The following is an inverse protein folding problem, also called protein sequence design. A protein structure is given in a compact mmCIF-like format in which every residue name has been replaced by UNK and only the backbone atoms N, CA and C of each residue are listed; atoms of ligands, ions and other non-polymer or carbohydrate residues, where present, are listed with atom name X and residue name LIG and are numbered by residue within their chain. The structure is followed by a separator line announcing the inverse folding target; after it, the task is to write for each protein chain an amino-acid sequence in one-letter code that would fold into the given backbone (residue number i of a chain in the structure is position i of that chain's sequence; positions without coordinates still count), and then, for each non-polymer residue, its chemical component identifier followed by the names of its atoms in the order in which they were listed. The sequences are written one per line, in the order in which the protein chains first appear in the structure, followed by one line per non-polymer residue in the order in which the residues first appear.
data_IF_186423184856
#
_entry.id   IF_186423184856
#
_cell.length_a   1.000
_cell.length_b   1.000
_cell.length_c   1.000
_cell.angle_alpha   90.00
_cell.angle_beta   90.00
_cell.angle_gamma   90.00
#
_symmetry.space_group_name_H-M   'P 1'
#
loop_
_entity.id
_entity.type
_entity.pdbx_description
1 polymer ?
2 non-polymer ?
3 water ?
#
# COMPACT_ATOMS: atom_id res chain seq x y z
N UNK A 23 -16.21 16.54 -5.32
CA UNK A 23 -17.15 17.52 -4.78
C UNK A 23 -16.51 18.29 -3.63
N UNK A 24 -15.55 17.66 -2.96
CA UNK A 24 -14.89 18.26 -1.81
C UNK A 24 -14.14 19.54 -2.18
N UNK A 25 -14.38 20.60 -1.41
CA UNK A 25 -13.63 21.84 -1.56
C UNK A 25 -12.22 21.63 -1.02
N UNK A 26 -11.28 22.49 -1.41
CA UNK A 26 -9.91 22.40 -0.90
C UNK A 26 -9.86 22.36 0.63
N UNK A 27 -10.70 23.16 1.27
CA UNK A 27 -10.78 23.18 2.73
C UNK A 27 -11.22 21.82 3.26
N UNK A 28 -12.25 21.25 2.65
CA UNK A 28 -12.79 19.96 3.07
C UNK A 28 -11.79 18.83 2.87
N UNK A 29 -11.07 18.87 1.75
CA UNK A 29 -10.05 17.86 1.46
C UNK A 29 -8.96 17.85 2.53
N UNK A 30 -8.41 19.02 2.82
CA UNK A 30 -7.36 19.14 3.82
C UNK A 30 -7.84 18.78 5.22
N UNK A 31 -9.01 19.31 5.60
CA UNK A 31 -9.53 19.09 6.95
C UNK A 31 -9.90 17.62 7.17
N UNK A 32 -10.65 17.06 6.23
CA UNK A 32 -11.11 15.67 6.36
C UNK A 32 -9.94 14.71 6.38
N UNK A 33 -8.95 14.96 5.52
CA UNK A 33 -7.78 14.10 5.43
C UNK A 33 -6.95 14.21 6.71
N UNK A 34 -6.89 15.41 7.27
CA UNK A 34 -6.20 15.63 8.54
C UNK A 34 -6.85 14.80 9.65
N UNK A 35 -8.17 14.93 9.79
CA UNK A 35 -8.93 14.15 10.75
C UNK A 35 -8.69 12.65 10.56
N UNK A 36 -8.90 12.20 9.33
CA UNK A 36 -8.78 10.78 8.99
C UNK A 36 -7.40 10.23 9.31
N UNK A 37 -6.36 11.00 9.00
CA UNK A 37 -5.00 10.56 9.24
C UNK A 37 -4.67 10.48 10.73
N UNK A 38 -4.96 11.55 11.46
CA UNK A 38 -4.62 11.62 12.89
C UNK A 38 -5.42 10.61 13.71
N UNK A 39 -6.68 10.42 13.35
CA UNK A 39 -7.52 9.45 14.04
C UNK A 39 -6.98 8.04 13.89
N UNK A 40 -6.33 7.78 12.76
CA UNK A 40 -5.76 6.47 12.46
C UNK A 40 -4.41 6.29 13.16
N UNK A 41 -3.64 7.37 13.22
CA UNK A 41 -2.32 7.34 13.86
C UNK A 41 -2.44 7.22 15.38
N UNK A 42 -3.42 7.91 15.94
CA UNK A 42 -3.67 7.84 17.37
C UNK A 42 -4.04 6.42 17.79
N UNK A 43 -4.85 5.76 16.96
CA UNK A 43 -5.34 4.43 17.24
C UNK A 43 -4.27 3.36 17.08
N UNK A 44 -3.56 3.40 15.95
CA UNK A 44 -2.64 2.33 15.58
C UNK A 44 -1.17 2.75 15.69
N UNK A 45 -0.87 3.66 16.61
CA UNK A 45 0.48 4.14 16.82
C UNK A 45 1.47 3.00 17.08
N UNK A 46 1.14 2.14 18.03
CA UNK A 46 2.03 1.05 18.45
C UNK A 46 2.29 0.05 17.32
N UNK A 47 1.25 -0.24 16.54
CA UNK A 47 1.38 -1.16 15.42
C UNK A 47 2.33 -0.62 14.36
N UNK A 48 2.22 0.68 14.08
CA UNK A 48 3.03 1.33 13.05
C UNK A 48 4.49 1.45 13.49
N UNK A 49 4.70 1.61 14.79
CA UNK A 49 6.06 1.70 15.32
C UNK A 49 6.81 0.40 15.07
N UNK A 50 6.15 -0.72 15.32
CA UNK A 50 6.76 -2.03 15.15
C UNK A 50 6.69 -2.55 13.70
N UNK A 51 5.89 -1.89 12.85
CA UNK A 51 5.68 -2.37 11.48
C UNK A 51 5.62 -1.23 10.46
N UNK A 52 6.78 -0.84 9.91
CA UNK A 52 6.86 0.22 8.90
C UNK A 52 5.96 0.00 7.69
N UNK A 53 5.75 -1.25 7.28
CA UNK A 53 4.91 -1.55 6.12
C UNK A 53 3.44 -1.20 6.37
N UNK A 54 2.95 -1.53 7.57
CA UNK A 54 1.59 -1.21 7.95
C UNK A 54 1.41 0.30 7.97
N UNK A 55 2.43 0.99 8.48
CA UNK A 55 2.44 2.44 8.52
C UNK A 55 2.38 2.99 7.10
N UNK A 56 3.24 2.44 6.25
CA UNK A 56 3.33 2.85 4.85
C UNK A 56 2.00 2.68 4.11
N UNK A 57 1.34 1.54 4.34
CA UNK A 57 0.08 1.23 3.67
C UNK A 57 -1.01 2.22 4.07
N UNK A 58 -1.08 2.58 5.35
CA UNK A 58 -2.08 3.51 5.83
C UNK A 58 -1.84 4.91 5.28
N UNK A 59 -0.58 5.33 5.25
CA UNK A 59 -0.20 6.62 4.71
C UNK A 59 -0.60 6.74 3.24
N UNK A 60 -0.32 5.70 2.45
CA UNK A 60 -0.70 5.68 1.04
C UNK A 60 -2.21 5.62 0.86
N UNK A 61 -2.86 4.83 1.70
CA UNK A 61 -4.30 4.66 1.66
C UNK A 61 -5.04 5.97 1.93
N UNK A 62 -4.52 6.74 2.87
CA UNK A 62 -5.18 7.97 3.33
C UNK A 62 -4.79 9.18 2.49
N UNK A 63 -3.50 9.32 2.21
CA UNK A 63 -2.98 10.50 1.52
C UNK A 63 -2.98 10.35 0.00
N UNK A 64 -2.93 9.11 -0.47
CA UNK A 64 -2.82 8.83 -1.89
C UNK A 64 -3.88 9.48 -2.75
N UNK A 65 -5.16 9.25 -2.41
CA UNK A 65 -6.28 9.80 -3.16
C UNK A 65 -6.33 11.33 -3.22
N UNK A 66 -5.55 12.00 -2.38
CA UNK A 66 -5.59 13.46 -2.28
C UNK A 66 -4.24 14.11 -2.52
N UNK A 67 -3.32 13.37 -3.14
CA UNK A 67 -2.00 13.88 -3.45
C UNK A 67 -1.62 13.53 -4.88
N UNK A 68 -1.23 14.55 -5.65
CA UNK A 68 -0.83 14.36 -7.04
C UNK A 68 0.65 13.97 -7.08
N UNK A 69 0.93 12.68 -6.86
CA UNK A 69 2.29 12.19 -6.79
C UNK A 69 3.06 12.40 -8.09
N UNK A 70 2.36 12.25 -9.21
CA UNK A 70 2.99 12.40 -10.52
C UNK A 70 3.45 13.83 -10.75
N UNK A 71 2.55 14.79 -10.49
CA UNK A 71 2.90 16.19 -10.64
C UNK A 71 4.02 16.60 -9.71
N UNK A 72 3.98 16.08 -8.48
CA UNK A 72 5.02 16.35 -7.50
C UNK A 72 6.37 15.83 -8.00
N UNK A 73 6.36 14.62 -8.54
CA UNK A 73 7.58 14.00 -9.05
C UNK A 73 8.13 14.77 -10.24
N UNK A 74 7.26 15.11 -11.19
CA UNK A 74 7.67 15.85 -12.37
C UNK A 74 8.29 17.20 -11.99
N UNK A 75 7.73 17.84 -10.97
CA UNK A 75 8.24 19.13 -10.51
C UNK A 75 9.61 18.99 -9.86
N UNK A 76 9.80 17.92 -9.08
CA UNK A 76 11.08 17.65 -8.45
C UNK A 76 12.15 17.34 -9.51
N UNK A 77 11.78 16.53 -10.49
CA UNK A 77 12.69 16.15 -11.56
C UNK A 77 12.85 17.25 -12.60
N UNK A 78 11.86 18.13 -12.68
CA UNK A 78 11.68 19.06 -13.80
C UNK A 78 11.29 18.29 -15.05
N UNK A 79 10.45 18.90 -15.88
CA UNK A 79 9.91 18.25 -17.07
C UNK A 79 11.01 17.77 -18.02
N UNK A 80 12.13 18.50 -18.05
CA UNK A 80 13.24 18.17 -18.93
C UNK A 80 13.71 16.72 -18.75
N UNK A 81 13.78 16.28 -17.50
CA UNK A 81 14.24 14.93 -17.18
C UNK A 81 13.08 13.96 -16.94
N UNK A 82 11.93 14.49 -16.53
CA UNK A 82 10.76 13.65 -16.34
C UNK A 82 10.34 13.06 -17.68
N UNK A 83 10.56 13.83 -18.75
CA UNK A 83 10.25 13.38 -20.10
C UNK A 83 11.27 12.35 -20.60
N UNK A 84 12.37 12.21 -19.86
CA UNK A 84 13.41 11.24 -20.19
C UNK A 84 13.43 10.08 -19.19
N UNK A 85 12.30 9.91 -18.49
CA UNK A 85 12.18 8.85 -17.49
C UNK A 85 11.10 7.86 -17.89
N UNK A 86 11.46 6.58 -17.90
CA UNK A 86 10.50 5.54 -18.24
C UNK A 86 9.51 5.38 -17.09
N UNK A 87 8.33 4.81 -17.36
CA UNK A 87 7.38 4.47 -16.31
C UNK A 87 8.00 3.69 -15.15
N UNK A 88 8.94 2.80 -15.45
CA UNK A 88 9.64 2.06 -14.42
C UNK A 88 10.43 3.00 -13.51
N UNK A 89 11.30 3.80 -14.11
CA UNK A 89 12.14 4.74 -13.36
C UNK A 89 11.30 5.70 -12.54
N UNK A 90 10.22 6.19 -13.15
CA UNK A 90 9.33 7.13 -12.47
C UNK A 90 8.71 6.48 -11.24
N UNK A 91 8.31 5.21 -11.39
CA UNK A 91 7.65 4.50 -10.31
C UNK A 91 8.61 4.12 -9.19
N UNK A 92 9.83 3.74 -9.56
CA UNK A 92 10.85 3.39 -8.57
C UNK A 92 11.20 4.62 -7.73
N UNK A 93 11.15 5.80 -8.37
CA UNK A 93 11.45 7.06 -7.69
C UNK A 93 10.40 7.40 -6.64
N UNK A 94 9.13 7.25 -7.00
CA UNK A 94 8.03 7.56 -6.09
C UNK A 94 8.07 6.64 -4.88
N UNK A 95 8.32 5.35 -5.13
CA UNK A 95 8.43 4.38 -4.05
C UNK A 95 9.56 4.78 -3.10
N UNK A 96 10.73 5.06 -3.66
CA UNK A 96 11.88 5.50 -2.88
C UNK A 96 11.59 6.76 -2.08
N UNK A 97 11.11 7.79 -2.75
CA UNK A 97 10.82 9.08 -2.13
C UNK A 97 9.90 8.94 -0.91
N UNK A 98 8.71 8.37 -1.15
CA UNK A 98 7.72 8.18 -0.09
C UNK A 98 8.28 7.41 1.11
N UNK A 99 8.89 6.26 0.85
CA UNK A 99 9.43 5.42 1.91
C UNK A 99 10.53 6.14 2.68
N UNK A 100 11.20 7.07 2.01
CA UNK A 100 12.25 7.87 2.65
C UNK A 100 11.63 8.94 3.54
N UNK A 101 10.52 9.52 3.08
CA UNK A 101 9.83 10.54 3.84
C UNK A 101 9.28 9.96 5.14
N UNK A 102 8.64 8.81 5.04
CA UNK A 102 8.15 8.11 6.21
C UNK A 102 9.29 7.80 7.16
N UNK A 103 10.42 7.41 6.59
CA UNK A 103 11.58 7.00 7.37
C UNK A 103 12.20 8.15 8.16
N UNK A 104 12.10 9.37 7.63
CA UNK A 104 12.77 10.53 8.22
C UNK A 104 11.80 11.59 8.74
N UNK A 105 10.50 11.32 8.64
CA UNK A 105 9.48 12.22 9.18
C UNK A 105 8.33 11.47 9.85
N UNK A 106 8.22 10.16 9.59
CA UNK A 106 7.12 9.37 10.09
C UNK A 106 7.07 9.29 11.61
N UNK A 107 8.23 9.19 12.23
CA UNK A 107 8.30 9.11 13.68
C UNK A 107 7.72 10.36 14.32
N UNK A 108 7.96 11.51 13.70
CA UNK A 108 7.42 12.77 14.20
C UNK A 108 5.90 12.78 14.14
N UNK A 109 5.34 12.02 13.22
CA UNK A 109 3.89 11.90 13.08
C UNK A 109 3.32 10.96 14.14
N UNK A 110 4.01 9.85 14.38
CA UNK A 110 3.55 8.86 15.33
C UNK A 110 3.59 9.42 16.75
N UNK A 111 4.57 10.30 16.98
CA UNK A 111 4.74 10.90 18.29
C UNK A 111 3.80 12.10 18.51
N UNK A 112 2.80 12.22 17.65
CA UNK A 112 1.77 13.23 17.81
C UNK A 112 0.75 12.81 18.87
N UNK A 113 0.85 13.44 20.04
CA UNK A 113 -0.19 13.32 21.07
C UNK A 113 -0.66 14.73 21.43
N UNK A 114 -0.43 15.66 20.49
CA UNK A 114 -0.80 17.05 20.68
C UNK A 114 -2.26 17.30 20.33
N UNK A 115 -2.62 18.57 20.24
CA UNK A 115 -3.97 18.98 19.87
C UNK A 115 -3.91 20.31 19.13
N UNK A 116 -5.08 20.86 18.81
CA UNK A 116 -5.17 22.20 18.24
C UNK A 116 -4.64 22.30 16.82
N UNK A 117 -5.19 21.50 15.93
CA UNK A 117 -4.92 21.64 14.51
C UNK A 117 -5.96 22.56 13.90
N UNK A 118 -5.52 23.72 13.42
CA UNK A 118 -6.41 24.69 12.81
C UNK A 118 -6.25 24.72 11.29
N UNK A 119 -7.34 24.40 10.58
CA UNK A 119 -7.39 24.55 9.14
C UNK A 119 -8.05 25.90 8.83
N UNK A 120 -7.24 26.90 8.54
CA UNK A 120 -7.73 28.26 8.29
C UNK A 120 -8.80 28.30 7.20
N UNK A 121 -9.75 29.25 7.30
CA UNK A 121 -10.75 29.39 6.24
C UNK A 121 -10.11 29.65 4.87
N UNK A 122 -10.30 28.73 3.94
CA UNK A 122 -9.67 28.82 2.62
C UNK A 122 -10.26 29.97 1.81
N UNK A 123 -9.38 30.73 1.17
CA UNK A 123 -9.81 31.84 0.31
C UNK A 123 -10.30 31.31 -1.04
N UNK A 124 -10.82 32.20 -1.87
CA UNK A 124 -11.38 31.82 -3.16
C UNK A 124 -10.31 31.24 -4.08
N UNK A 125 -10.77 30.46 -5.07
CA UNK A 125 -9.88 29.82 -6.03
C UNK A 125 -10.33 30.10 -7.46
N UNK A 126 -9.56 29.64 -8.44
CA UNK A 126 -9.87 29.87 -9.85
C UNK A 126 -10.41 28.60 -10.51
N UNK A 127 -10.69 27.58 -9.70
CA UNK A 127 -11.25 26.34 -10.22
C UNK A 127 -10.20 25.42 -10.79
N UNK A 128 -8.93 25.84 -10.72
CA UNK A 128 -7.83 25.04 -11.25
C UNK A 128 -6.73 24.95 -10.20
N UNK A 129 -6.56 26.04 -9.45
CA UNK A 129 -5.54 26.15 -8.41
C UNK A 129 -6.13 26.72 -7.13
N UNK A 130 -5.75 26.16 -5.98
CA UNK A 130 -6.30 26.57 -4.70
C UNK A 130 -5.26 26.55 -3.60
N UNK A 131 -5.48 27.36 -2.57
CA UNK A 131 -4.58 27.45 -1.42
C UNK A 131 -5.33 27.26 -0.11
N UNK A 132 -4.74 26.49 0.79
CA UNK A 132 -5.34 26.23 2.11
C UNK A 132 -4.27 26.35 3.19
N UNK A 133 -4.53 27.22 4.17
CA UNK A 133 -3.61 27.44 5.26
C UNK A 133 -3.92 26.55 6.46
N UNK A 134 -2.87 26.21 7.21
CA UNK A 134 -3.02 25.40 8.41
C UNK A 134 -2.08 25.90 9.49
N UNK A 135 -2.51 25.77 10.74
CA UNK A 135 -1.67 26.09 11.90
C UNK A 135 -1.61 24.89 12.83
N UNK A 136 -0.40 24.57 13.29
CA UNK A 136 -0.20 23.46 14.21
C UNK A 136 0.38 23.99 15.51
N UNK A 137 -0.38 23.83 16.59
CA UNK A 137 0.05 24.29 17.91
C UNK A 137 0.72 23.14 18.67
N UNK A 138 2.02 23.28 18.91
CA UNK A 138 2.77 22.27 19.65
C UNK A 138 2.52 22.35 21.13
N UNK A 139 2.99 21.36 21.87
CA UNK A 139 2.88 21.35 23.33
C UNK A 139 3.55 22.57 23.94
N UNK A 140 4.61 23.03 23.28
CA UNK A 140 5.32 24.23 23.71
C UNK A 140 4.43 25.47 23.58
N UNK A 141 3.45 25.40 22.68
CA UNK A 141 2.54 26.50 22.42
C UNK A 141 2.91 27.26 21.15
N UNK A 142 4.06 26.94 20.58
CA UNK A 142 4.52 27.57 19.34
C UNK A 142 3.63 27.18 18.16
N UNK A 143 3.12 28.18 17.46
CA UNK A 143 2.27 27.95 16.29
C UNK A 143 3.13 27.94 15.02
N UNK A 144 3.04 26.84 14.26
CA UNK A 144 3.80 26.70 13.03
C UNK A 144 2.89 26.83 11.81
N UNK A 145 3.21 27.76 10.88
CA UNK A 145 2.37 27.96 9.71
C UNK A 145 2.59 26.90 8.62
N UNK A 146 1.51 26.50 7.96
CA UNK A 146 1.57 25.51 6.88
C UNK A 146 0.62 25.90 5.76
N UNK A 147 1.17 26.05 4.56
CA UNK A 147 0.40 26.47 3.38
C UNK A 147 0.31 25.34 2.35
N UNK A 148 -0.91 24.88 2.09
CA UNK A 148 -1.15 23.83 1.11
C UNK A 148 -1.54 24.42 -0.25
N UNK A 149 -0.89 23.95 -1.30
CA UNK A 149 -1.26 24.29 -2.66
C UNK A 149 -1.92 23.09 -3.31
N UNK A 150 -3.15 23.27 -3.80
CA UNK A 150 -3.91 22.20 -4.42
C UNK A 150 -4.23 22.50 -5.88
N UNK A 151 -4.21 21.47 -6.70
CA UNK A 151 -4.60 21.57 -8.10
C UNK A 151 -5.87 20.77 -8.34
N UNK A 152 -6.66 21.15 -9.34
CA UNK A 152 -7.86 20.41 -9.70
C UNK A 152 -7.56 19.42 -10.83
N UNK A 153 -7.47 18.15 -10.48
CA UNK A 153 -7.18 17.09 -11.44
C UNK A 153 -8.43 16.27 -11.74
N UNK A 154 -8.98 16.44 -12.94
CA UNK A 154 -10.14 15.68 -13.36
C UNK A 154 -11.34 15.93 -12.46
N UNK A 155 -11.48 17.16 -12.00
CA UNK A 155 -12.60 17.53 -11.14
C UNK A 155 -12.31 17.40 -9.66
N UNK A 156 -11.26 16.66 -9.32
CA UNK A 156 -10.89 16.44 -7.92
C UNK A 156 -9.70 17.30 -7.50
N UNK A 157 -9.79 17.86 -6.29
CA UNK A 157 -8.68 18.63 -5.72
C UNK A 157 -7.65 17.72 -5.07
N UNK A 158 -6.39 17.90 -5.43
CA UNK A 158 -5.29 17.12 -4.86
C UNK A 158 -4.11 18.04 -4.53
N UNK A 159 -3.36 17.68 -3.49
CA UNK A 159 -2.25 18.50 -3.04
C UNK A 159 -1.05 18.39 -3.96
N UNK A 160 -0.57 19.54 -4.46
CA UNK A 160 0.55 19.58 -5.39
C UNK A 160 1.84 20.01 -4.71
N UNK A 161 1.74 20.91 -3.73
CA UNK A 161 2.90 21.38 -3.01
C UNK A 161 2.54 21.85 -1.60
N UNK A 162 3.55 21.96 -0.73
CA UNK A 162 3.34 22.43 0.64
C UNK A 162 4.50 23.29 1.11
N UNK A 163 4.18 24.33 1.86
CA UNK A 163 5.18 25.20 2.49
C UNK A 163 5.09 25.06 4.00
N UNK A 164 6.23 24.76 4.63
CA UNK A 164 6.29 24.56 6.08
C UNK A 164 7.31 25.52 6.69
N UNK A 165 6.84 26.37 7.61
CA UNK A 165 7.69 27.38 8.24
C UNK A 165 8.40 28.25 7.20
N UNK A 166 7.66 28.63 6.17
CA UNK A 166 8.20 29.46 5.10
C UNK A 166 9.14 28.71 4.17
N UNK A 167 9.26 27.40 4.38
CA UNK A 167 10.13 26.57 3.56
C UNK A 167 9.33 25.83 2.51
N UNK A 168 9.56 26.17 1.24
CA UNK A 168 8.90 25.50 0.13
C UNK A 168 9.49 24.10 -0.04
N UNK A 169 8.71 23.09 0.30
CA UNK A 169 9.19 21.72 0.29
C UNK A 169 9.43 21.24 -1.14
N UNK A 170 8.51 21.56 -2.03
CA UNK A 170 8.65 21.19 -3.44
C UNK A 170 9.95 21.74 -4.01
N UNK A 171 10.25 22.98 -3.66
CA UNK A 171 11.48 23.63 -4.10
C UNK A 171 12.71 23.00 -3.45
N UNK A 172 12.56 22.60 -2.19
CA UNK A 172 13.65 21.98 -1.43
C UNK A 172 14.13 20.70 -2.11
N UNK A 173 13.20 19.82 -2.43
CA UNK A 173 13.53 18.54 -3.05
C UNK A 173 13.89 18.72 -4.52
N UNK A 174 13.35 19.76 -5.14
CA UNK A 174 13.70 20.08 -6.53
C UNK A 174 15.17 20.43 -6.61
N UNK A 175 15.64 21.27 -5.69
CA UNK A 175 17.03 21.68 -5.65
C UNK A 175 17.94 20.50 -5.33
N UNK A 176 17.53 19.68 -4.38
CA UNK A 176 18.30 18.50 -3.98
C UNK A 176 18.46 17.52 -5.15
N UNK A 177 17.37 17.31 -5.89
CA UNK A 177 17.43 16.45 -7.07
C UNK A 177 18.37 17.03 -8.13
N UNK A 178 18.34 18.35 -8.27
CA UNK A 178 19.21 19.04 -9.22
C UNK A 178 20.69 18.88 -8.84
N UNK A 179 20.98 19.08 -7.56
CA UNK A 179 22.33 18.92 -7.05
C UNK A 179 22.84 17.49 -7.26
N UNK A 180 22.00 16.52 -6.91
CA UNK A 180 22.32 15.12 -7.11
C UNK A 180 22.65 14.82 -8.56
N UNK A 181 21.79 15.27 -9.46
CA UNK A 181 21.97 15.07 -10.90
C UNK A 181 23.28 15.68 -11.38
N UNK A 182 23.66 16.80 -10.79
CA UNK A 182 24.90 17.48 -11.17
C UNK A 182 26.10 16.61 -10.78
N UNK A 183 26.06 16.08 -9.56
CA UNK A 183 27.14 15.22 -9.07
C UNK A 183 27.18 13.89 -9.80
N UNK A 184 26.01 13.38 -10.16
CA UNK A 184 25.91 12.07 -10.81
C UNK A 184 26.01 12.16 -12.33
N UNK A 185 26.37 13.34 -12.84
CA UNK A 185 26.49 13.54 -14.27
C UNK A 185 25.20 13.32 -15.03
N UNK A 186 24.08 13.70 -14.40
CA UNK A 186 22.76 13.60 -15.00
C UNK A 186 22.38 12.15 -15.32
N UNK A 187 22.83 11.23 -14.48
CA UNK A 187 22.43 9.82 -14.59
C UNK A 187 21.18 9.59 -13.75
N UNK A 188 20.05 9.39 -14.43
CA UNK A 188 18.77 9.25 -13.74
C UNK A 188 18.76 8.06 -12.79
N UNK A 189 19.20 6.91 -13.27
CA UNK A 189 19.19 5.69 -12.46
C UNK A 189 19.95 5.91 -11.15
N UNK A 190 21.16 6.44 -11.23
CA UNK A 190 21.98 6.68 -10.04
C UNK A 190 21.33 7.67 -9.09
N UNK A 191 20.71 8.71 -9.65
CA UNK A 191 20.07 9.74 -8.83
C UNK A 191 18.84 9.18 -8.12
N UNK A 192 18.09 8.32 -8.81
CA UNK A 192 16.88 7.75 -8.27
C UNK A 192 17.19 6.67 -7.23
N UNK A 193 18.24 5.90 -7.47
CA UNK A 193 18.60 4.79 -6.59
C UNK A 193 19.11 5.29 -5.24
N UNK A 194 19.79 6.44 -5.25
CA UNK A 194 20.33 7.02 -4.03
C UNK A 194 19.53 8.20 -3.54
N UNK A 195 18.24 8.21 -3.86
CA UNK A 195 17.38 9.34 -3.54
C UNK A 195 17.03 9.40 -2.06
N UNK A 196 17.04 8.24 -1.40
CA UNK A 196 16.74 8.18 0.03
C UNK A 196 17.74 9.00 0.82
N UNK A 197 19.02 8.83 0.52
CA UNK A 197 20.06 9.61 1.15
C UNK A 197 19.95 11.09 0.80
N UNK A 198 19.35 11.37 -0.35
CA UNK A 198 19.14 12.74 -0.77
C UNK A 198 18.04 13.41 0.05
N UNK A 199 17.01 12.66 0.38
CA UNK A 199 15.95 13.14 1.27
C UNK A 199 16.51 13.32 2.67
N UNK A 200 17.42 12.43 3.06
CA UNK A 200 18.08 12.53 4.35
C UNK A 200 18.86 13.83 4.46
N UNK A 201 19.60 14.16 3.40
CA UNK A 201 20.31 15.44 3.33
C UNK A 201 19.33 16.59 3.30
N UNK A 202 18.23 16.41 2.57
CA UNK A 202 17.19 17.44 2.46
C UNK A 202 16.63 17.77 3.83
N UNK A 203 16.43 16.76 4.67
CA UNK A 203 15.87 16.96 6.00
C UNK A 203 16.76 17.87 6.82
N UNK A 204 18.03 17.51 6.93
CA UNK A 204 19.00 18.29 7.71
C UNK A 204 19.18 19.68 7.10
N UNK A 205 19.17 19.75 5.78
CA UNK A 205 19.27 21.02 5.07
C UNK A 205 18.10 21.93 5.46
N UNK A 206 16.92 21.34 5.64
CA UNK A 206 15.72 22.07 6.02
C UNK A 206 15.69 22.38 7.51
N UNK A 207 16.21 21.46 8.31
CA UNK A 207 16.21 21.62 9.77
C UNK A 207 17.12 22.76 10.22
N UNK A 208 18.24 22.93 9.53
CA UNK A 208 19.20 23.98 9.86
C UNK A 208 18.64 25.38 9.58
N UNK A 209 17.76 25.48 8.58
CA UNK A 209 17.16 26.76 8.21
C UNK A 209 16.34 27.34 9.36
N UNK B 23 -21.84 -5.86 12.42
CA UNK B 23 -20.71 -6.67 12.01
C UNK B 23 -21.05 -7.51 10.79
N UNK B 24 -20.20 -7.42 9.77
CA UNK B 24 -20.40 -8.17 8.53
C UNK B 24 -20.33 -9.67 8.78
N UNK B 25 -21.30 -10.41 8.27
CA UNK B 25 -21.27 -11.86 8.33
C UNK B 25 -20.21 -12.37 7.35
N UNK B 26 -19.75 -13.60 7.52
CA UNK B 26 -18.77 -14.18 6.60
C UNK B 26 -19.21 -14.07 5.14
N UNK B 27 -20.49 -14.29 4.90
CA UNK B 27 -21.06 -14.17 3.56
C UNK B 27 -20.94 -12.74 3.03
N UNK B 28 -21.27 -11.78 3.89
CA UNK B 28 -21.24 -10.36 3.52
C UNK B 28 -19.80 -9.90 3.26
N UNK B 29 -18.87 -10.39 4.07
CA UNK B 29 -17.46 -10.05 3.92
C UNK B 29 -16.95 -10.49 2.55
N UNK B 30 -17.21 -11.74 2.19
CA UNK B 30 -16.79 -12.28 0.90
C UNK B 30 -17.49 -11.58 -0.26
N UNK B 31 -18.80 -11.40 -0.14
CA UNK B 31 -19.59 -10.82 -1.23
C UNK B 31 -19.22 -9.36 -1.49
N UNK B 32 -19.18 -8.57 -0.43
CA UNK B 32 -18.91 -7.14 -0.56
C UNK B 32 -17.50 -6.86 -1.05
N UNK B 33 -16.53 -7.59 -0.53
CA UNK B 33 -15.13 -7.40 -0.92
C UNK B 33 -14.92 -7.81 -2.36
N UNK B 34 -15.60 -8.86 -2.79
CA UNK B 34 -15.55 -9.30 -4.18
C UNK B 34 -16.05 -8.17 -5.08
N UNK B 35 -17.22 -7.65 -4.77
CA UNK B 35 -17.78 -6.51 -5.50
C UNK B 35 -16.78 -5.35 -5.52
N UNK B 36 -16.30 -4.98 -4.35
CA UNK B 36 -15.37 -3.86 -4.20
C UNK B 36 -14.13 -4.06 -5.06
N UNK B 37 -13.60 -5.28 -5.06
CA UNK B 37 -12.39 -5.59 -5.80
C UNK B 37 -12.60 -5.52 -7.32
N UNK B 38 -13.65 -6.19 -7.80
CA UNK B 38 -13.92 -6.26 -9.23
C UNK B 38 -14.31 -4.90 -9.79
N UNK B 39 -15.06 -4.12 -9.03
CA UNK B 39 -15.44 -2.79 -9.44
C UNK B 39 -14.23 -1.89 -9.61
N UNK B 40 -13.21 -2.14 -8.81
CA UNK B 40 -11.98 -1.35 -8.84
C UNK B 40 -11.06 -1.80 -9.97
N UNK B 41 -11.00 -3.11 -10.21
CA UNK B 41 -10.15 -3.66 -11.26
C UNK B 41 -10.72 -3.35 -12.65
N UNK B 42 -12.03 -3.39 -12.77
CA UNK B 42 -12.69 -3.06 -14.03
C UNK B 42 -12.39 -1.61 -14.42
N UNK B 43 -12.42 -0.73 -13.43
CA UNK B 43 -12.23 0.70 -13.65
C UNK B 43 -10.78 1.05 -13.98
N UNK B 44 -9.85 0.55 -13.17
CA UNK B 44 -8.45 0.95 -13.26
C UNK B 44 -7.53 -0.12 -13.84
N UNK B 45 -8.08 -0.96 -14.71
CA UNK B 45 -7.32 -2.04 -15.35
C UNK B 45 -6.07 -1.52 -16.06
N UNK B 46 -6.24 -0.52 -16.91
CA UNK B 46 -5.14 0.00 -17.72
C UNK B 46 -4.04 0.61 -16.84
N UNK B 47 -4.44 1.28 -15.77
CA UNK B 47 -3.48 1.88 -14.84
C UNK B 47 -2.65 0.81 -14.14
N UNK B 48 -3.31 -0.26 -13.72
CA UNK B 48 -2.65 -1.34 -13.00
C UNK B 48 -1.73 -2.15 -13.90
N UNK B 49 -2.09 -2.25 -15.18
CA UNK B 49 -1.26 -2.94 -16.14
C UNK B 49 0.08 -2.23 -16.29
N UNK B 50 0.04 -0.90 -16.39
CA UNK B 50 1.24 -0.10 -16.58
C UNK B 50 1.97 0.25 -15.27
N UNK B 51 1.30 0.03 -14.14
CA UNK B 51 1.86 0.42 -12.84
C UNK B 51 1.57 -0.60 -11.74
N UNK B 52 2.46 -1.60 -11.57
CA UNK B 52 2.30 -2.64 -10.55
C UNK B 52 2.11 -2.11 -9.13
N UNK B 53 2.74 -0.97 -8.80
CA UNK B 53 2.62 -0.40 -7.46
C UNK B 53 1.20 0.08 -7.16
N UNK B 54 0.57 0.72 -8.14
CA UNK B 54 -0.81 1.17 -7.98
C UNK B 54 -1.72 -0.04 -7.79
N UNK B 55 -1.43 -1.09 -8.55
CA UNK B 55 -2.17 -2.34 -8.45
C UNK B 55 -1.99 -2.93 -7.06
N UNK B 56 -0.74 -2.99 -6.60
CA UNK B 56 -0.40 -3.54 -5.30
C UNK B 56 -1.11 -2.80 -4.16
N UNK B 57 -1.11 -1.47 -4.22
CA UNK B 57 -1.71 -0.65 -3.19
C UNK B 57 -3.22 -0.89 -3.09
N UNK B 58 -3.87 -1.02 -4.24
CA UNK B 58 -5.31 -1.26 -4.28
C UNK B 58 -5.65 -2.63 -3.71
N UNK B 59 -4.84 -3.63 -4.06
CA UNK B 59 -5.03 -4.99 -3.56
C UNK B 59 -4.93 -5.04 -2.03
N UNK B 60 -3.92 -4.37 -1.48
CA UNK B 60 -3.76 -4.31 -0.03
C UNK B 60 -4.87 -3.52 0.63
N UNK B 61 -5.27 -2.43 0.00
CA UNK B 61 -6.31 -1.55 0.51
C UNK B 61 -7.65 -2.28 0.61
N UNK B 62 -7.91 -3.14 -0.37
CA UNK B 62 -9.20 -3.83 -0.47
C UNK B 62 -9.22 -5.13 0.30
N UNK B 63 -8.16 -5.93 0.16
CA UNK B 63 -8.11 -7.26 0.76
C UNK B 63 -7.51 -7.25 2.17
N UNK B 64 -6.68 -6.27 2.46
CA UNK B 64 -5.96 -6.20 3.72
C UNK B 64 -6.83 -6.26 4.97
N UNK B 65 -7.84 -5.38 5.04
CA UNK B 65 -8.73 -5.32 6.20
C UNK B 65 -9.53 -6.61 6.45
N UNK B 66 -9.56 -7.52 5.48
CA UNK B 66 -10.37 -8.73 5.58
C UNK B 66 -9.54 -10.00 5.40
N UNK B 67 -8.22 -9.88 5.55
CA UNK B 67 -7.32 -11.03 5.42
C UNK B 67 -6.33 -11.06 6.56
N UNK B 68 -6.26 -12.20 7.24
CA UNK B 68 -5.34 -12.40 8.37
C UNK B 68 -3.96 -12.81 7.86
N UNK B 69 -3.17 -11.82 7.43
CA UNK B 69 -1.86 -12.07 6.84
C UNK B 69 -0.92 -12.76 7.81
N UNK B 70 -0.98 -12.38 9.08
CA UNK B 70 -0.10 -12.94 10.09
C UNK B 70 -0.37 -14.42 10.32
N UNK B 71 -1.64 -14.77 10.51
CA UNK B 71 -2.03 -16.15 10.70
C UNK B 71 -1.70 -16.99 9.48
N UNK B 72 -1.91 -16.41 8.30
CA UNK B 72 -1.59 -17.08 7.05
C UNK B 72 -0.09 -17.36 6.99
N UNK B 73 0.69 -16.36 7.40
CA UNK B 73 2.15 -16.50 7.41
C UNK B 73 2.60 -17.55 8.42
N UNK B 74 2.05 -17.50 9.63
CA UNK B 74 2.40 -18.46 10.66
C UNK B 74 2.14 -19.90 10.24
N UNK B 75 1.04 -20.12 9.54
CA UNK B 75 0.67 -21.46 9.08
C UNK B 75 1.63 -21.96 8.00
N UNK B 76 2.01 -21.06 7.10
CA UNK B 76 2.96 -21.41 6.04
C UNK B 76 4.31 -21.75 6.63
N UNK B 77 4.79 -20.90 7.54
CA UNK B 77 6.06 -21.12 8.20
C UNK B 77 5.97 -22.27 9.21
N UNK B 78 4.76 -22.51 9.71
CA UNK B 78 4.54 -23.35 10.88
C UNK B 78 5.12 -22.66 12.12
N UNK B 79 4.46 -22.86 13.25
CA UNK B 79 4.84 -22.19 14.49
C UNK B 79 6.29 -22.46 14.88
N UNK B 80 6.78 -23.66 14.54
CA UNK B 80 8.15 -24.03 14.86
C UNK B 80 9.14 -23.00 14.32
N UNK B 81 8.87 -22.50 13.13
CA UNK B 81 9.76 -21.56 12.47
C UNK B 81 9.29 -20.11 12.62
N UNK B 82 7.98 -19.92 12.79
CA UNK B 82 7.44 -18.58 13.00
C UNK B 82 7.91 -18.02 14.34
N UNK B 83 8.08 -18.91 15.31
CA UNK B 83 8.55 -18.50 16.64
C UNK B 83 10.04 -18.17 16.65
N UNK B 84 10.72 -18.53 15.57
CA UNK B 84 12.15 -18.23 15.44
C UNK B 84 12.38 -17.17 14.36
N UNK B 85 11.33 -16.41 14.06
CA UNK B 85 11.40 -15.34 13.08
C UNK B 85 11.11 -13.99 13.73
N UNK B 86 12.02 -13.04 13.54
CA UNK B 86 11.83 -11.70 14.08
C UNK B 86 10.74 -10.96 13.31
N UNK B 87 10.16 -9.91 13.92
CA UNK B 87 9.21 -9.03 13.24
C UNK B 87 9.72 -8.54 11.87
N UNK B 88 11.02 -8.29 11.76
CA UNK B 88 11.60 -7.88 10.48
C UNK B 88 11.42 -8.96 9.42
N UNK B 89 11.90 -10.16 9.74
CA UNK B 89 11.81 -11.29 8.82
C UNK B 89 10.37 -11.60 8.45
N UNK B 90 9.48 -11.49 9.43
CA UNK B 90 8.07 -11.76 9.22
C UNK B 90 7.48 -10.76 8.24
N UNK B 91 7.75 -9.49 8.49
CA UNK B 91 7.24 -8.42 7.64
C UNK B 91 7.82 -8.51 6.22
N UNK B 92 9.09 -8.88 6.12
CA UNK B 92 9.74 -9.04 4.83
C UNK B 92 9.12 -10.19 4.04
N UNK B 93 8.75 -11.26 4.73
CA UNK B 93 8.16 -12.42 4.08
C UNK B 93 6.79 -12.11 3.50
N UNK B 94 5.97 -11.39 4.26
CA UNK B 94 4.63 -11.02 3.81
C UNK B 94 4.72 -10.13 2.57
N UNK B 95 5.65 -9.17 2.61
CA UNK B 95 5.87 -8.28 1.48
C UNK B 95 6.25 -9.09 0.24
N UNK B 96 7.24 -9.94 0.38
CA UNK B 96 7.69 -10.82 -0.70
C UNK B 96 6.55 -11.69 -1.24
N UNK B 97 5.88 -12.40 -0.34
CA UNK B 97 4.79 -13.30 -0.71
C UNK B 97 3.71 -12.60 -1.55
N UNK B 98 3.15 -11.54 -0.99
CA UNK B 98 2.11 -10.76 -1.67
C UNK B 98 2.53 -10.31 -3.06
N UNK B 99 3.68 -9.66 -3.14
CA UNK B 99 4.17 -9.11 -4.41
C UNK B 99 4.41 -10.22 -5.43
N UNK B 100 4.69 -11.42 -4.94
CA UNK B 100 4.90 -12.57 -5.80
C UNK B 100 3.56 -13.09 -6.32
N UNK B 101 2.55 -13.05 -5.47
CA UNK B 101 1.22 -13.51 -5.84
C UNK B 101 0.64 -12.61 -6.93
N UNK B 102 0.79 -11.30 -6.75
CA UNK B 102 0.36 -10.33 -7.76
C UNK B 102 1.12 -10.56 -9.05
N UNK B 103 2.36 -11.00 -8.93
CA UNK B 103 3.24 -11.19 -10.08
C UNK B 103 2.86 -12.42 -10.91
N UNK B 104 2.30 -13.44 -10.25
CA UNK B 104 2.01 -14.71 -10.92
C UNK B 104 0.53 -15.03 -10.99
N UNK B 105 -0.32 -14.13 -10.51
CA UNK B 105 -1.77 -14.31 -10.60
C UNK B 105 -2.51 -13.01 -10.90
N UNK B 106 -1.84 -11.87 -10.77
CA UNK B 106 -2.47 -10.57 -10.96
C UNK B 106 -3.02 -10.36 -12.36
N UNK B 107 -2.29 -10.84 -13.36
CA UNK B 107 -2.71 -10.70 -14.74
C UNK B 107 -4.05 -11.40 -14.99
N UNK B 108 -4.23 -12.55 -14.35
CA UNK B 108 -5.47 -13.30 -14.47
C UNK B 108 -6.62 -12.51 -13.86
N UNK B 109 -6.31 -11.65 -12.90
CA UNK B 109 -7.32 -10.80 -12.27
C UNK B 109 -7.67 -9.62 -13.17
N UNK B 110 -6.67 -9.01 -13.77
CA UNK B 110 -6.87 -7.84 -14.63
C UNK B 110 -7.61 -8.23 -15.91
N UNK B 111 -7.38 -9.44 -16.39
CA UNK B 111 -8.01 -9.90 -17.63
C UNK B 111 -9.42 -10.41 -17.35
N UNK B 112 -9.95 -10.11 -16.18
CA UNK B 112 -11.34 -10.43 -15.87
C UNK B 112 -12.29 -9.41 -16.48
N UNK B 113 -12.98 -9.82 -17.54
CA UNK B 113 -14.11 -9.06 -18.07
C UNK B 113 -15.31 -10.00 -18.13
N UNK B 114 -15.27 -11.03 -17.30
CA UNK B 114 -16.33 -12.03 -17.25
C UNK B 114 -17.47 -11.53 -16.38
N UNK B 115 -18.39 -12.43 -16.06
CA UNK B 115 -19.53 -12.11 -15.21
C UNK B 115 -19.93 -13.35 -14.42
N UNK B 116 -21.02 -13.24 -13.66
CA UNK B 116 -21.58 -14.40 -12.98
C UNK B 116 -20.73 -14.89 -11.83
N UNK B 117 -20.48 -14.02 -10.87
CA UNK B 117 -19.84 -14.42 -9.62
C UNK B 117 -20.91 -14.80 -8.61
N UNK B 118 -20.93 -16.07 -8.23
CA UNK B 118 -21.89 -16.57 -7.26
C UNK B 118 -21.24 -16.82 -5.91
N UNK B 119 -21.71 -16.09 -4.90
CA UNK B 119 -21.33 -16.35 -3.51
C UNK B 119 -22.41 -17.21 -2.86
N UNK B 120 -22.15 -18.52 -2.77
CA UNK B 120 -23.12 -19.46 -2.23
C UNK B 120 -23.61 -19.06 -0.84
N UNK B 121 -24.87 -19.41 -0.51
CA UNK B 121 -25.38 -19.14 0.84
C UNK B 121 -24.54 -19.81 1.92
N UNK B 122 -23.92 -19.01 2.78
CA UNK B 122 -23.02 -19.54 3.81
C UNK B 122 -23.78 -20.32 4.88
N UNK B 123 -23.21 -21.46 5.28
CA UNK B 123 -23.80 -22.28 6.33
C UNK B 123 -23.51 -21.67 7.70
N UNK B 124 -24.09 -22.25 8.74
CA UNK B 124 -23.93 -21.75 10.10
C UNK B 124 -22.47 -21.86 10.56
N UNK B 125 -22.10 -21.05 11.55
CA UNK B 125 -20.73 -21.04 12.08
C UNK B 125 -20.74 -21.20 13.60
N UNK B 126 -19.54 -21.29 14.19
CA UNK B 126 -19.40 -21.47 15.63
C UNK B 126 -18.92 -20.18 16.33
N UNK B 127 -18.92 -19.08 15.60
CA UNK B 127 -18.53 -17.80 16.15
C UNK B 127 -17.02 -17.58 16.18
N UNK B 128 -16.28 -18.57 15.69
CA UNK B 128 -14.82 -18.48 15.60
C UNK B 128 -14.31 -18.89 14.23
N UNK B 129 -14.97 -19.87 13.63
CA UNK B 129 -14.57 -20.38 12.32
C UNK B 129 -15.80 -20.48 11.42
N UNK B 130 -15.65 -20.08 10.16
CA UNK B 130 -16.75 -20.04 9.22
C UNK B 130 -16.29 -20.45 7.83
N UNK B 131 -17.23 -20.94 7.02
CA UNK B 131 -16.94 -21.35 5.66
C UNK B 131 -17.89 -20.68 4.67
N UNK B 132 -17.35 -20.20 3.56
CA UNK B 132 -18.13 -19.55 2.52
C UNK B 132 -17.70 -20.06 1.15
N UNK B 133 -18.66 -20.58 0.39
CA UNK B 133 -18.39 -21.10 -0.94
C UNK B 133 -18.57 -20.05 -2.02
N UNK B 134 -17.90 -20.26 -3.15
CA UNK B 134 -18.00 -19.35 -4.29
C UNK B 134 -17.88 -20.14 -5.60
N UNK B 135 -18.60 -19.68 -6.61
CA UNK B 135 -18.52 -20.26 -7.95
C UNK B 135 -18.17 -19.17 -8.96
N UNK B 136 -17.22 -19.47 -9.84
CA UNK B 136 -16.78 -18.55 -10.88
C UNK B 136 -17.03 -19.12 -12.27
N UNK B 137 -17.78 -18.39 -13.08
CA UNK B 137 -18.13 -18.82 -14.42
C UNK B 137 -17.10 -18.33 -15.45
N UNK B 138 -16.38 -19.28 -16.03
CA UNK B 138 -15.37 -18.95 -17.04
C UNK B 138 -15.97 -18.68 -18.40
N UNK B 139 -15.14 -18.19 -19.32
CA UNK B 139 -15.58 -17.94 -20.69
C UNK B 139 -16.09 -19.21 -21.36
N UNK B 140 -15.45 -20.33 -21.03
CA UNK B 140 -15.88 -21.63 -21.53
C UNK B 140 -17.24 -22.02 -20.97
N UNK B 141 -17.56 -21.46 -19.80
CA UNK B 141 -18.78 -21.79 -19.09
C UNK B 141 -18.50 -22.74 -17.94
N UNK B 142 -17.26 -23.21 -17.86
CA UNK B 142 -16.85 -24.12 -16.80
C UNK B 142 -16.88 -23.41 -15.44
N UNK B 143 -17.60 -24.01 -14.50
CA UNK B 143 -17.71 -23.47 -13.15
C UNK B 143 -16.62 -24.06 -12.26
N UNK B 144 -15.82 -23.18 -11.66
CA UNK B 144 -14.73 -23.59 -10.79
C UNK B 144 -15.10 -23.30 -9.33
N UNK B 145 -15.01 -24.32 -8.46
CA UNK B 145 -15.39 -24.13 -7.05
C UNK B 145 -14.30 -23.44 -6.21
N UNK B 146 -14.72 -22.60 -5.27
CA UNK B 146 -13.79 -21.91 -4.38
C UNK B 146 -14.37 -21.86 -2.97
N UNK B 147 -13.63 -22.39 -2.00
CA UNK B 147 -14.08 -22.47 -0.62
C UNK B 147 -13.23 -21.57 0.28
N UNK B 148 -13.88 -20.59 0.91
CA UNK B 148 -13.19 -19.68 1.81
C UNK B 148 -13.32 -20.12 3.26
N UNK B 149 -12.19 -20.16 3.97
CA UNK B 149 -12.18 -20.40 5.40
C UNK B 149 -11.89 -19.09 6.11
N UNK B 150 -12.78 -18.70 7.02
CA UNK B 150 -12.65 -17.45 7.75
C UNK B 150 -12.52 -17.66 9.25
N UNK B 151 -11.73 -16.82 9.89
CA UNK B 151 -11.60 -16.81 11.34
C UNK B 151 -12.17 -15.50 11.87
N UNK B 152 -12.63 -15.51 13.12
CA UNK B 152 -13.11 -14.30 13.77
C UNK B 152 -12.01 -13.68 14.62
N UNK B 153 -11.42 -12.60 14.11
CA UNK B 153 -10.33 -11.91 14.80
C UNK B 153 -10.82 -10.59 15.39
N UNK B 154 -10.93 -10.56 16.72
CA UNK B 154 -11.34 -9.36 17.42
C UNK B 154 -12.73 -8.88 17.03
N UNK B 155 -13.64 -9.83 16.81
CA UNK B 155 -15.01 -9.52 16.44
C UNK B 155 -15.24 -9.42 14.95
N UNK B 156 -14.15 -9.30 14.19
CA UNK B 156 -14.25 -9.20 12.73
C UNK B 156 -13.86 -10.50 12.06
N UNK B 157 -14.60 -10.87 11.02
CA UNK B 157 -14.29 -12.05 10.22
C UNK B 157 -13.21 -11.73 9.20
N UNK B 158 -12.18 -12.57 9.16
CA UNK B 158 -11.09 -12.41 8.20
C UNK B 158 -10.74 -13.76 7.58
N UNK B 159 -10.31 -13.73 6.32
CA UNK B 159 -9.99 -14.96 5.59
C UNK B 159 -8.67 -15.55 6.05
N UNK B 160 -8.69 -16.81 6.46
CA UNK B 160 -7.50 -17.50 6.94
C UNK B 160 -6.94 -18.45 5.89
N UNK B 161 -7.83 -19.08 5.11
CA UNK B 161 -7.39 -20.00 4.07
C UNK B 161 -8.40 -20.08 2.92
N UNK B 162 -7.96 -20.58 1.78
CA UNK B 162 -8.82 -20.74 0.62
C UNK B 162 -8.48 -22.01 -0.15
N UNK B 163 -9.51 -22.68 -0.66
CA UNK B 163 -9.34 -23.86 -1.49
C UNK B 163 -9.83 -23.56 -2.90
N UNK B 164 -8.96 -23.80 -3.90
CA UNK B 164 -9.29 -23.53 -5.29
C UNK B 164 -9.18 -24.80 -6.13
N UNK B 165 -10.29 -25.19 -6.75
CA UNK B 165 -10.35 -26.41 -7.54
C UNK B 165 -9.88 -27.60 -6.73
N UNK B 166 -10.30 -27.66 -5.47
CA UNK B 166 -9.94 -28.75 -4.59
C UNK B 166 -8.50 -28.72 -4.12
N UNK B 167 -7.78 -27.65 -4.48
CA UNK B 167 -6.37 -27.50 -4.09
C UNK B 167 -6.26 -26.55 -2.92
N UNK B 168 -5.82 -27.08 -1.78
CA UNK B 168 -5.62 -26.28 -0.58
C UNK B 168 -4.39 -25.38 -0.75
N UNK B 169 -4.63 -24.08 -0.87
CA UNK B 169 -3.56 -23.13 -1.12
C UNK B 169 -2.64 -22.99 0.08
N UNK B 170 -3.23 -22.91 1.27
CA UNK B 170 -2.47 -22.82 2.50
C UNK B 170 -1.52 -23.98 2.65
N UNK B 171 -1.99 -25.18 2.35
CA UNK B 171 -1.19 -26.38 2.42
C UNK B 171 -0.11 -26.37 1.33
N UNK B 172 -0.47 -25.86 0.16
CA UNK B 172 0.45 -25.79 -0.98
C UNK B 172 1.70 -24.98 -0.65
N UNK B 173 1.49 -23.77 -0.14
CA UNK B 173 2.61 -22.88 0.18
C UNK B 173 3.31 -23.32 1.46
N UNK B 174 2.59 -24.00 2.34
CA UNK B 174 3.19 -24.54 3.56
C UNK B 174 4.22 -25.60 3.17
N UNK B 175 3.84 -26.49 2.26
CA UNK B 175 4.72 -27.55 1.80
C UNK B 175 5.93 -26.99 1.06
N UNK B 176 5.68 -26.00 0.20
CA UNK B 176 6.75 -25.35 -0.55
C UNK B 176 7.76 -24.66 0.36
N UNK B 177 7.25 -23.98 1.39
CA UNK B 177 8.11 -23.33 2.38
C UNK B 177 8.94 -24.38 3.11
N UNK B 178 8.32 -25.53 3.40
CA UNK B 178 9.01 -26.62 4.08
C UNK B 178 10.14 -27.19 3.21
N UNK B 179 9.85 -27.42 1.93
CA UNK B 179 10.85 -27.92 1.00
C UNK B 179 12.01 -26.94 0.90
N UNK B 180 11.69 -25.66 0.74
CA UNK B 180 12.70 -24.61 0.68
C UNK B 180 13.59 -24.64 1.91
N UNK B 181 12.97 -24.68 3.08
CA UNK B 181 13.71 -24.73 4.35
C UNK B 181 14.56 -25.99 4.45
N UNK B 182 14.04 -27.09 3.91
CA UNK B 182 14.79 -28.35 3.89
C UNK B 182 16.03 -28.20 3.03
N UNK B 183 15.87 -27.62 1.85
CA UNK B 183 16.98 -27.43 0.92
C UNK B 183 17.97 -26.38 1.43
N UNK B 184 17.45 -25.36 2.12
CA UNK B 184 18.28 -24.26 2.60
C UNK B 184 18.88 -24.52 3.98
N UNK B 185 18.73 -25.74 4.48
CA UNK B 185 19.25 -26.09 5.79
C UNK B 185 18.60 -25.25 6.88
N UNK B 186 17.32 -24.95 6.69
CA UNK B 186 16.53 -24.21 7.67
C UNK B 186 17.06 -22.79 7.90
N UNK B 187 17.59 -22.17 6.86
CA UNK B 187 18.00 -20.77 6.92
C UNK B 187 16.82 -19.88 6.53
N UNK B 188 16.28 -19.16 7.50
CA UNK B 188 15.08 -18.35 7.27
C UNK B 188 15.32 -17.23 6.26
N UNK B 189 16.40 -16.47 6.45
CA UNK B 189 16.69 -15.35 5.58
C UNK B 189 16.76 -15.76 4.12
N UNK B 190 17.53 -16.80 3.83
CA UNK B 190 17.66 -17.27 2.45
C UNK B 190 16.32 -17.77 1.90
N UNK B 191 15.54 -18.43 2.74
CA UNK B 191 14.23 -18.95 2.34
C UNK B 191 13.26 -17.79 2.08
N UNK B 192 13.35 -16.76 2.91
CA UNK B 192 12.45 -15.61 2.79
C UNK B 192 12.85 -14.73 1.60
N UNK B 193 14.15 -14.59 1.39
CA UNK B 193 14.66 -13.74 0.31
C UNK B 193 14.36 -14.34 -1.06
N UNK B 194 14.37 -15.67 -1.13
CA UNK B 194 14.13 -16.38 -2.38
C UNK B 194 12.74 -16.99 -2.45
N UNK B 195 11.80 -16.39 -1.74
CA UNK B 195 10.45 -16.92 -1.64
C UNK B 195 9.66 -16.70 -2.93
N UNK B 196 10.01 -15.64 -3.66
CA UNK B 196 9.33 -15.34 -4.93
C UNK B 196 9.49 -16.50 -5.90
N UNK B 197 10.71 -16.99 -6.04
CA UNK B 197 10.98 -18.14 -6.87
C UNK B 197 10.29 -19.39 -6.34
N UNK B 198 10.03 -19.41 -5.04
CA UNK B 198 9.35 -20.54 -4.42
C UNK B 198 7.87 -20.55 -4.79
N UNK B 199 7.27 -19.37 -4.87
CA UNK B 199 5.89 -19.23 -5.33
C UNK B 199 5.79 -19.58 -6.82
N UNK B 200 6.84 -19.26 -7.56
CA UNK B 200 6.90 -19.58 -8.98
C UNK B 200 6.85 -21.09 -9.18
N UNK B 201 7.62 -21.81 -8.38
CA UNK B 201 7.59 -23.27 -8.39
C UNK B 201 6.23 -23.77 -7.93
N UNK B 202 5.68 -23.12 -6.91
CA UNK B 202 4.37 -23.45 -6.39
C UNK B 202 3.27 -23.31 -7.44
N UNK B 203 3.36 -22.25 -8.23
CA UNK B 203 2.36 -21.95 -9.25
C UNK B 203 2.24 -23.07 -10.27
N UNK B 204 3.35 -23.41 -10.92
CA UNK B 204 3.35 -24.48 -11.91
C UNK B 204 3.08 -25.84 -11.28
N UNK B 205 3.58 -26.06 -10.07
CA UNK B 205 3.34 -27.29 -9.34
C UNK B 205 1.84 -27.53 -9.13
N UNK B 206 1.11 -26.45 -8.86
CA UNK B 206 -0.33 -26.53 -8.65
C UNK B 206 -1.07 -26.60 -9.99
N UNK B 207 -0.57 -25.88 -10.98
CA UNK B 207 -1.20 -25.83 -12.30
C UNK B 207 -1.12 -27.17 -13.02
N UNK B 208 0.00 -27.87 -12.84
CA UNK B 208 0.22 -29.16 -13.48
C UNK B 208 -0.74 -30.23 -12.99
N UNK B 209 -1.18 -30.12 -11.74
CA UNK B 209 -2.09 -31.08 -11.15
C UNK B 209 -3.41 -31.15 -11.90
X LIG C 1 9.76 19.89 11.19
X LIG C 1 9.82 21.15 12.06
X LIG C 1 9.24 18.73 12.04
X LIG C 1 9.64 20.64 8.92
X LIG C 1 9.76 19.87 7.63
X LIG C 1 8.47 19.10 7.34
X LIG C 1 8.62 18.32 6.03
X LIG C 1 7.32 17.62 5.67
X LIG C 1 7.40 17.02 4.27
X LIG C 1 6.02 16.97 3.64
X LIG C 1 6.11 16.68 2.15
X LIG C 1 6.11 15.18 1.87
X LIG C 1 4.67 14.65 1.79
X LIG C 1 4.56 13.29 1.14
X LIG C 1 4.92 13.32 -0.35
X LIG C 1 4.89 11.92 -0.93
X LIG C 1 4.00 11.86 -2.16
X LIG C 1 4.61 12.60 -3.35
X LIG C 1 5.74 11.80 -3.98
X LIG C 1 7.48 16.98 11.78
X LIG C 1 6.75 15.97 10.92
X LIG C 1 5.94 16.71 9.86
X LIG C 1 5.91 15.96 8.54
X LIG C 1 5.03 14.73 8.60
X LIG C 1 5.52 13.64 7.65
X LIG C 1 4.59 13.40 6.47
X LIG C 1 5.15 12.25 5.65
X LIG C 1 4.06 11.51 4.88
X LIG C 1 4.40 10.03 4.73
X LIG C 1 4.71 9.67 3.28
X LIG C 1 3.43 9.56 2.48
X LIG C 1 3.72 8.96 1.11
X LIG C 1 2.68 9.41 0.09
X LIG C 1 1.38 8.63 0.27
X LIG C 1 0.40 8.99 -0.82
X LIG C 1 10.15 21.74 9.01
X LIG C 1 7.21 17.08 12.97
X LIG C 1 8.93 20.07 10.06
X LIG C 1 8.50 17.83 11.21
X LIG C 1 10.73 23.41 13.88
X LIG C 1 10.20 21.30 15.33
X LIG C 1 10.96 21.08 12.92
X LIG C 1 12.58 21.88 14.67
X LIG C 1 11.03 21.97 14.26
X LIG D 1 5.22 20.01 15.91
X LIG D 1 6.19 19.97 17.10
X LIG D 1 5.81 20.93 14.84
X LIG D 1 4.19 17.82 16.16
X LIG D 1 2.93 17.22 15.59
X LIG D 1 2.96 17.19 14.07
X LIG D 1 1.57 16.85 13.54
X LIG D 1 1.41 17.20 12.06
X LIG D 1 -0.06 17.15 11.69
X LIG D 1 -0.27 17.11 10.19
X LIG D 1 -1.61 16.45 9.88
X LIG D 1 -2.10 16.79 8.48
X LIG D 1 -1.48 15.89 7.43
X LIG D 1 -1.71 16.42 6.03
X LIG D 1 -3.17 16.32 5.60
X LIG D 1 -3.55 17.47 4.67
X LIG D 1 -2.87 17.38 3.31
X LIG D 1 -3.46 16.29 2.42
X LIG D 1 -4.82 16.67 1.88
X LIG D 1 5.50 21.48 12.42
X LIG D 1 4.70 21.32 11.14
X LIG D 1 4.51 19.83 10.87
X LIG D 1 3.51 19.59 9.74
X LIG D 1 4.10 19.96 8.38
X LIG D 1 3.19 19.49 7.25
X LIG D 1 3.42 18.01 6.94
X LIG D 1 2.31 17.43 6.07
X LIG D 1 2.30 18.10 4.70
X LIG D 1 1.24 17.46 3.80
X LIG D 1 1.72 16.14 3.20
X LIG D 1 1.33 16.02 1.73
X LIG D 1 2.01 17.08 0.88
X LIG D 1 2.08 16.65 -0.58
X LIG D 1 2.81 17.70 -1.43
X LIG D 1 4.30 17.53 -1.37
X LIG D 1 4.51 17.58 17.31
X LIG D 1 6.54 22.12 12.42
X LIG D 1 5.04 18.70 15.35
X LIG D 1 5.02 20.87 13.66
X LIG D 1 5.27 18.65 20.09
X LIG D 1 7.51 19.98 19.76
X LIG D 1 5.50 20.41 18.28
X LIG D 1 5.46 21.10 20.71
X LIG D 1 6.00 19.93 19.73
X LIG E 1 -5.88 -20.72 -11.92
X LIG E 1 -6.82 -21.71 -12.62
X LIG E 1 -5.98 -19.37 -12.61
X LIG E 1 -5.56 -21.55 -9.69
X LIG E 1 -4.68 -21.11 -8.55
X LIG E 1 -5.28 -19.89 -7.85
X LIG E 1 -4.37 -19.44 -6.71
X LIG E 1 -4.95 -18.21 -6.02
X LIG E 1 -4.10 -17.80 -4.82
X LIG E 1 -4.97 -17.17 -3.74
X LIG E 1 -4.19 -17.06 -2.43
X LIG E 1 -3.40 -15.76 -2.37
X LIG E 1 -4.24 -14.63 -1.79
X LIG E 1 -3.40 -13.46 -1.31
X LIG E 1 -2.61 -13.81 -0.06
X LIG E 1 -1.76 -12.63 0.36
X LIG E 1 -2.00 -12.27 1.83
X LIG E 1 -1.41 -13.30 2.77
X LIG E 1 0.09 -13.17 2.88
X LIG E 1 -6.60 -17.07 -11.82
X LIG E 1 -6.36 -15.92 -10.87
X LIG E 1 -7.01 -16.23 -9.53
X LIG E 1 -6.15 -15.70 -8.38
X LIG E 1 -6.18 -14.18 -8.28
X LIG E 1 -4.93 -13.64 -7.61
X LIG E 1 -5.18 -13.07 -6.23
X LIG E 1 -3.87 -12.46 -5.72
X LIG E 1 -4.10 -11.36 -4.70
X LIG E 1 -3.06 -10.25 -4.83
X LIG E 1 -2.13 -10.19 -3.63
X LIG E 1 -2.87 -9.61 -2.42
X LIG E 1 -1.87 -9.29 -1.31
X LIG E 1 -2.55 -9.25 0.05
X LIG E 1 -3.32 -7.95 0.24
X LIG E 1 -3.89 -7.88 1.63
X LIG E 1 -5.73 -22.75 -9.91
X LIG E 1 -7.39 -16.95 -12.75
X LIG E 1 -6.22 -20.57 -10.54
X LIG E 1 -5.92 -18.34 -11.63
X LIG E 1 -8.08 -23.78 -14.40
X LIG E 1 -7.71 -21.61 -15.81
X LIG E 1 -6.23 -22.15 -13.84
X LIG E 1 -6.07 -23.53 -15.93
X LIG E 1 -7.15 -22.76 -15.02
X LIG F 1 -11.05 -18.60 -14.74
X LIG F 1 -10.81 -18.87 -16.22
X LIG F 1 -10.63 -19.83 -13.94
X LIG F 1 -10.73 -16.19 -14.88
X LIG F 1 -11.39 -15.12 -14.04
X LIG F 1 -10.70 -14.97 -12.69
X LIG F 1 -11.50 -14.02 -11.81
X LIG F 1 -11.19 -14.24 -10.33
X LIG F 1 -12.31 -13.65 -9.47
X LIG F 1 -11.93 -13.65 -8.00
X LIG F 1 -13.07 -13.11 -7.16
X LIG F 1 -12.76 -13.25 -5.67
X LIG F 1 -12.23 -11.95 -5.10
X LIG F 1 -11.69 -12.14 -3.68
X LIG F 1 -12.81 -12.37 -2.68
X LIG F 1 -12.30 -13.07 -1.43
X LIG F 1 -11.61 -12.11 -0.47
X LIG F 1 -12.63 -11.29 0.31
X LIG F 1 -13.22 -12.05 1.46
X LIG F 1 -10.49 -20.52 -11.54
X LIG F 1 -10.54 -20.04 -10.11
X LIG F 1 -10.08 -18.59 -10.04
X LIG F 1 -10.48 -17.96 -8.72
X LIG F 1 -9.76 -18.62 -7.57
X LIG F 1 -9.91 -17.80 -6.29
X LIG F 1 -8.89 -16.67 -6.25
X LIG F 1 -9.16 -15.70 -5.11
X LIG F 1 -8.84 -16.36 -3.78
X LIG F 1 -9.08 -15.42 -2.61
X LIG F 1 -7.89 -14.50 -2.36
X LIG F 1 -7.73 -14.21 -0.87
X LIG F 1 -7.37 -15.47 -0.09
X LIG F 1 -6.71 -15.14 1.25
X LIG F 1 -6.46 -16.40 2.06
X LIG F 1 -5.29 -17.19 1.55
X LIG F 1 -10.52 -15.98 -16.07
X LIG F 1 -10.02 -21.60 -11.83
X LIG F 1 -10.30 -17.46 -14.28
X LIG F 1 -11.02 -19.66 -12.59
X LIG F 1 -10.74 -17.18 -18.80
X LIG F 1 -12.06 -19.41 -19.25
X LIG F 1 -11.95 -18.38 -16.93
X LIG F 1 -13.26 -17.25 -18.69
X LIG F 1 -11.91 -18.10 -18.51
#
# INVERSE_FOLDING_TARGET
XISILRRGLLVLLAAFPLLALAVQTPHEVVQSTTNELLGDLKANKEQYKSNPNAFYDSLNRILGPVVDADGISRSIMTVKYSRKATPEQMQRFQENFKRSLMQFYGNALLEYNNQGITVDPAKADDGKRASVGMKVTGNNGAVYPVQYTLENIGGEWKVRNVIVNGINIGKLFRDQFADAMQRNGNDLDKTIDGWAGEVAKAKQAADNSPEKSVKLEHHHHHH
XISILRRGLLVLLAAFPLLALAVQTPHEVVQSTTNELLGDLKANKEQYKSNPNAFYDSLNRILGPVVDADGISRSIMTVKYSRKATPEQMQRFQENFKRSLMQFYGNALLEYNNQGITVDPAKADDGKRASVGMKVTGNNGAVYPVQYTLENIGGEWKVRNVIVNGINIGKLFRDQFADAMQRNGNDLDKTIDGWAGEVAKAKQAADNSPEKSVKLEHHHHHH
PEF C2 C1 C3 C10 C11 C12 C13 C14 C15 C16 C17 C18 C19 C20 C21 C22 C23 C24 C25 C30 C31 C32 C33 C34 C35 C36 C37 C38 C39 C40 C41 C42 C43 C44 C45 O4 O5 O2 O3 O1P O2P O3P O4P P
PEF C2 C1 C3 C10 C11 C12 C13 C14 C15 C16 C17 C18 C19 C20 C21 C22 C23 C24 C25 C30 C31 C32 C33 C34 C35 C36 C37 C38 C39 C40 C41 C42 C43 C44 C45 O4 O5 O2 O3 O1P O2P O3P O4P P
PEF C2 C1 C3 C10 C11 C12 C13 C14 C15 C16 C17 C18 C19 C20 C21 C22 C23 C24 C25 C30 C31 C32 C33 C34 C35 C36 C37 C38 C39 C40 C41 C42 C43 C44 C45 O4 O5 O2 O3 O1P O2P O3P O4P P
PEF C2 C1 C3 C10 C11 C12 C13 C14 C15 C16 C17 C18 C19 C20 C21 C22 C23 C24 C25 C30 C31 C32 C33 C34 C35 C36 C37 C38 C39 C40 C41 C42 C43 C44 C45 O4 O5 O2 O3 O1P O2P O3P O4P P
#
